data_IF_252875053293
#
_entry.id   IF_252875053293
#
_cell.length_a   1.000
_cell.length_b   1.000
_cell.length_c   1.000
_cell.angle_alpha   90.00
_cell.angle_beta   90.00
_cell.angle_gamma   90.00
#
_symmetry.space_group_name_H-M   'P 1'
#
loop_
_entity.id
_entity.type
_entity.pdbx_description
1 polymer ?
#
# COMPACT_ATOMS: atom_id res chain seq x y z
N UNK A 1 -15.12 -14.17 44.44
CA UNK A 1 -15.54 -15.36 44.23
C UNK A 1 -16.55 -15.82 43.00
N UNK A 2 -15.66 -16.17 42.25
CA UNK A 2 -16.34 -16.47 40.59
C UNK A 2 -17.10 -17.39 40.80
N UNK A 3 -18.25 -17.79 40.34
CA UNK A 3 -19.50 -18.41 40.41
C UNK A 3 -18.90 -19.57 39.76
N UNK A 4 -19.40 -20.49 40.51
CA UNK A 4 -19.54 -22.33 39.59
C UNK A 4 -19.86 -21.97 38.05
N UNK A 5 -20.87 -21.45 37.78
CA UNK A 5 -21.01 -21.09 36.27
C UNK A 5 -20.09 -20.00 35.88
N UNK A 6 -19.99 -19.27 35.94
CA UNK A 6 -18.82 -18.46 35.19
C UNK A 6 -17.49 -19.36 34.62
N UNK A 7 -17.14 -20.49 35.29
CA UNK A 7 -16.02 -20.96 35.76
C UNK A 7 -16.68 -22.32 34.38
N UNK A 8 -17.74 -23.02 34.76
CA UNK A 8 -18.21 -23.70 33.71
C UNK A 8 -18.90 -23.16 32.03
N UNK A 9 -18.94 -22.19 32.25
CA UNK A 9 -19.24 -21.36 30.95
C UNK A 9 -17.92 -20.79 30.20
N UNK A 10 -17.10 -20.44 31.21
CA UNK A 10 -15.67 -20.17 30.41
C UNK A 10 -15.16 -21.23 29.41
N UNK A 11 -15.18 -22.59 30.61
CA UNK A 11 -14.76 -23.74 30.20
C UNK A 11 -15.06 -24.43 28.96
N UNK A 12 -16.82 -24.52 28.96
CA UNK A 12 -17.24 -24.74 27.19
C UNK A 12 -17.11 -23.60 26.34
N UNK A 13 -17.01 -22.51 26.89
CA UNK A 13 -16.18 -21.59 25.39
C UNK A 13 -14.73 -22.21 24.61
N UNK A 14 -13.81 -22.27 25.60
CA UNK A 14 -12.50 -22.93 25.63
C UNK A 14 -12.63 -24.16 24.76
N UNK A 15 -13.88 -24.73 24.97
CA UNK A 15 -13.87 -26.01 24.00
C UNK A 15 -14.49 -25.87 22.53
N UNK A 16 -15.18 -25.29 22.38
CA UNK A 16 -15.69 -24.68 21.01
C UNK A 16 -14.89 -23.68 20.40
N UNK A 17 -13.99 -22.93 21.13
CA UNK A 17 -13.25 -22.55 20.70
C UNK A 17 -12.40 -22.39 19.49
N UNK A 18 -12.34 -21.79 18.13
CA UNK A 18 -11.18 -22.16 17.13
C UNK A 18 -9.37 -22.33 17.98
N UNK A 19 -8.74 -23.53 17.22
CA UNK A 19 -7.50 -23.60 17.78
C UNK A 19 -6.43 -21.64 17.73
N UNK A 20 -6.84 -21.49 16.74
CA UNK A 20 -6.08 -20.30 17.00
C UNK A 20 -6.30 -19.36 18.50
N UNK A 21 -7.53 -19.32 18.95
CA UNK A 21 -8.34 -18.40 20.33
C UNK A 21 -7.32 -19.29 21.31
N UNK A 22 -7.81 -20.46 21.00
CA UNK A 22 -6.91 -21.38 22.37
C UNK A 22 -5.47 -21.25 22.35
N UNK A 23 -4.67 -21.72 21.23
CA UNK A 23 -3.09 -21.13 21.40
C UNK A 23 -2.68 -19.74 21.35
N UNK A 24 -3.75 -18.77 21.59
CA UNK A 24 -3.34 -17.57 22.05
C UNK A 24 -2.31 -17.92 23.31
N UNK A 25 -0.68 -16.81 23.20
CA UNK A 25 -0.01 -16.70 24.30
C UNK A 25 -0.85 -15.87 25.06
N UNK A 26 -0.01 -15.98 26.35
CA UNK A 26 -0.45 -15.88 27.69
C UNK A 26 0.30 -14.82 28.14
N UNK A 27 1.60 -14.87 27.89
CA UNK A 27 2.71 -13.87 28.56
C UNK A 27 3.51 -13.35 27.44
N UNK A 28 4.19 -12.59 27.47
CA UNK A 28 5.62 -11.84 26.15
C UNK A 28 6.35 -12.88 26.17
N UNK A 29 6.99 -14.03 27.00
CA UNK A 29 7.85 -15.39 27.03
C UNK A 29 7.27 -16.29 25.83
N UNK A 30 5.65 -16.76 25.86
CA UNK A 30 4.78 -16.95 24.82
C UNK A 30 4.82 -16.84 23.17
N UNK A 31 5.19 -15.32 23.62
CA UNK A 31 4.58 -14.52 22.18
C UNK A 31 5.94 -14.43 20.71
N UNK A 32 6.02 -15.02 19.82
CA UNK A 32 6.86 -15.73 18.88
C UNK A 32 6.66 -14.84 18.22
N UNK A 33 8.28 -13.91 17.16
CA UNK A 33 8.03 -13.40 16.42
C UNK A 33 8.13 -11.65 16.25
N UNK A 34 8.01 -10.92 17.18
CA UNK A 34 8.13 -9.44 18.03
C UNK A 34 9.28 -9.27 18.62
N UNK A 35 10.31 -10.32 18.55
CA UNK A 35 11.60 -10.34 19.54
C UNK A 35 12.34 -8.29 19.68
N UNK A 36 12.12 -8.08 18.23
CA UNK A 36 13.03 -6.22 18.49
C UNK A 36 11.69 -5.50 19.25
N UNK A 37 10.71 -6.04 19.36
CA UNK A 37 9.51 -5.47 20.10
C UNK A 37 9.60 -5.77 21.35
N UNK A 38 8.97 -7.16 21.68
CA UNK A 38 8.92 -7.35 22.92
C UNK A 38 10.06 -8.28 23.79
N UNK A 39 11.03 -8.68 22.65
CA UNK A 39 11.78 -9.33 23.78
C UNK A 39 12.79 -8.79 24.95
N UNK A 40 13.72 -9.76 25.17
CA UNK A 40 13.98 -9.33 26.26
C UNK A 40 15.31 -8.02 26.42
N UNK A 41 14.70 -7.13 27.36
CA UNK A 41 15.30 -5.45 27.57
C UNK A 41 14.88 -4.73 26.36
N UNK A 42 14.28 -4.93 25.93
CA UNK A 42 13.39 -4.12 24.75
C UNK A 42 12.44 -2.82 25.91
N UNK A 43 12.12 -1.76 25.00
CA UNK A 43 11.77 -0.42 25.42
C UNK A 43 10.54 -1.02 25.55
N UNK A 44 9.31 -2.07 25.10
CA UNK A 44 8.34 -1.59 25.26
C UNK A 44 8.08 -3.21 25.95
N UNK A 45 8.69 -3.53 26.23
CA UNK A 45 8.51 -4.95 27.19
C UNK A 45 8.82 -4.26 28.47
N UNK A 46 9.83 -3.60 28.92
CA UNK A 46 10.28 -2.93 30.16
C UNK A 46 8.98 -1.89 30.79
N UNK A 47 8.42 -1.51 29.64
CA UNK A 47 7.19 -0.56 29.80
C UNK A 47 5.98 -1.27 30.35
N UNK A 48 5.88 -2.32 29.95
CA UNK A 48 4.89 -3.51 30.15
C UNK A 48 4.57 -3.58 31.74
N UNK A 49 6.18 -4.44 31.71
CA UNK A 49 6.72 -4.93 32.67
C UNK A 49 6.52 -4.38 34.05
N UNK A 50 6.91 -2.61 33.95
CA UNK A 50 7.05 -2.04 34.71
C UNK A 50 5.23 -1.05 35.09
N UNK A 51 4.57 -1.45 34.22
CA UNK A 51 3.39 -0.97 33.89
C UNK A 51 3.17 1.02 34.17
N UNK A 52 4.10 0.97 32.76
CA UNK A 52 3.97 2.70 32.74
C UNK A 52 4.01 2.79 31.01
N UNK A 53 2.71 2.50 30.42
CA UNK A 53 2.06 2.49 29.57
C UNK A 53 1.79 3.97 29.24
N UNK A 54 2.36 4.13 27.46
CA UNK A 54 1.89 5.56 26.90
C UNK A 54 1.02 4.30 26.05
N UNK A 55 -0.25 5.79 25.50
CA UNK A 55 -0.51 5.13 24.50
C UNK A 55 -0.13 4.75 23.09
N UNK A 56 -0.77 3.69 22.73
CA UNK A 56 0.15 2.78 21.73
C UNK A 56 -0.92 2.94 20.53
N UNK A 57 -0.74 2.67 18.77
CA UNK A 57 -1.16 2.37 18.06
C UNK A 57 -0.18 1.17 17.24
N UNK A 58 -0.62 -0.02 17.60
CA UNK A 58 -0.70 -1.23 17.07
C UNK A 58 -0.79 -1.46 15.78
N UNK A 59 0.18 -1.68 14.67
CA UNK A 59 -0.32 -1.18 13.30
C UNK A 59 1.06 -2.64 12.94
N UNK A 60 0.04 -3.39 11.65
CA UNK A 60 0.53 -4.35 10.92
C UNK A 60 -0.31 -5.78 10.46
N UNK A 61 0.61 -6.03 9.63
CA UNK A 61 -0.65 -7.39 8.77
C UNK A 61 -1.29 -8.07 10.02
N UNK A 62 -2.31 -8.98 8.80
CA UNK A 62 -3.24 -9.79 9.67
C UNK A 62 -2.08 -11.00 10.22
N UNK A 63 -3.03 -10.91 11.41
CA UNK A 63 -2.04 -12.72 11.93
C UNK A 63 -0.66 -12.53 13.05
N UNK A 64 0.02 -11.39 12.32
CA UNK A 64 1.32 -10.89 13.68
C UNK A 64 1.25 -10.63 14.87
N UNK A 65 -0.12 -10.59 15.91
CA UNK A 65 -0.46 -10.92 16.85
C UNK A 65 -0.91 -9.52 17.66
N UNK A 66 -1.14 -8.48 17.14
CA UNK A 66 -1.94 -7.25 17.54
C UNK A 66 -2.09 -6.91 18.72
N UNK A 67 -4.14 -7.98 18.27
CA UNK A 67 -5.04 -8.09 19.43
C UNK A 67 -4.53 -9.24 20.99
N UNK A 68 -3.52 -10.25 20.12
CA UNK A 68 -2.88 -10.79 21.47
C UNK A 68 -1.55 -9.96 22.27
N UNK A 69 -1.30 -9.10 21.73
CA UNK A 69 -0.37 -8.17 22.36
C UNK A 69 -0.98 -7.69 23.33
N UNK A 70 -1.84 -6.70 22.97
CA UNK A 70 -3.14 -5.93 23.78
C UNK A 70 -3.82 -6.64 24.86
N UNK A 71 -4.23 -8.08 24.51
CA UNK A 71 -4.93 -8.74 25.31
C UNK A 71 -3.57 -9.43 26.69
N UNK A 72 -2.02 -9.13 26.40
CA UNK A 72 -0.98 -9.85 27.47
C UNK A 72 -0.72 -8.46 28.14
N UNK A 73 -0.72 -7.14 27.49
CA UNK A 73 -0.58 -6.14 28.12
C UNK A 73 -2.26 -5.50 29.09
N UNK A 74 -3.02 -6.22 28.94
CA UNK A 74 -4.46 -5.99 29.56
C UNK A 74 -4.74 -6.82 31.06
N UNK A 75 -3.71 -7.94 30.77
CA UNK A 75 -3.37 -9.09 31.63
C UNK A 75 -2.08 -8.46 32.67
N UNK A 76 -1.03 -8.38 32.01
CA UNK A 76 -0.22 -7.72 33.12
C UNK A 76 -0.15 -6.21 33.81
N UNK A 77 -1.17 -5.10 33.48
CA UNK A 77 -1.28 -4.07 33.85
C UNK A 77 -1.94 -4.25 34.91
N UNK A 78 -2.32 -3.24 36.17
CA UNK A 78 -2.85 -3.11 37.09
C UNK A 78 -3.89 -2.21 36.55
N UNK A 79 -4.08 -1.15 35.70
CA UNK A 79 -4.96 -0.90 34.80
C UNK A 79 -6.28 -1.36 34.87
N UNK A 80 -7.67 -0.36 34.82
CA UNK A 80 -8.69 -1.66 34.40
C UNK A 80 -8.92 -1.54 32.64
N UNK A 81 -9.46 -2.62 32.05
CA UNK A 81 -9.25 -2.82 30.90
C UNK A 81 -10.96 -2.85 29.92
N UNK A 82 -11.11 -1.85 29.52
CA UNK A 82 -12.09 -1.49 28.62
C UNK A 82 -12.06 -1.71 27.14
N UNK A 83 -12.77 -2.57 26.63
CA UNK A 83 -12.34 -2.84 25.18
C UNK A 83 -13.68 -2.26 24.12
N UNK A 84 -13.62 -1.32 23.28
CA UNK A 84 -14.54 -0.75 22.11
C UNK A 84 -14.46 -1.33 20.69
N UNK A 85 -15.68 -1.66 20.19
CA UNK A 85 -16.03 -2.23 18.99
C UNK A 85 -15.55 -1.09 18.39
N UNK A 86 -14.49 -1.46 16.77
CA UNK A 86 -14.82 0.01 16.22
C UNK A 86 -15.49 -0.36 14.93
N UNK A 87 -16.65 -1.58 14.49
CA UNK A 87 -17.58 -1.60 13.99
C UNK A 87 -19.00 -1.32 14.82
N UNK A 88 -19.21 -1.13 16.02
CA UNK A 88 -20.38 -0.75 16.45
C UNK A 88 -20.33 0.28 17.76
N UNK A 89 -19.70 0.75 18.08
CA UNK A 89 -19.35 1.43 19.31
C UNK A 89 -19.92 2.88 18.47
N UNK A 90 -20.72 3.63 19.06
CA UNK A 90 -20.97 4.80 19.17
C UNK A 90 -20.24 6.48 19.42
N UNK A 91 -20.36 7.63 19.02
CA UNK A 91 -19.86 8.80 20.13
C UNK A 91 -20.20 8.45 21.42
N UNK A 92 -21.37 8.19 21.66
CA UNK A 92 -21.88 7.87 22.99
C UNK A 92 -21.36 6.87 23.80
N UNK A 93 -21.18 5.67 23.04
CA UNK A 93 -19.95 4.72 23.69
C UNK A 93 -18.74 5.38 24.35
N UNK A 94 -18.05 5.88 23.53
CA UNK A 94 -16.68 6.63 23.64
C UNK A 94 -16.93 7.74 24.23
N UNK A 95 -17.52 8.08 24.84
CA UNK A 95 -18.06 9.14 25.55
C UNK A 95 -18.10 8.80 27.14
N UNK A 96 -19.13 7.58 27.61
CA UNK A 96 -19.42 6.84 28.16
C UNK A 96 -18.05 6.23 28.69
N UNK A 97 -16.95 5.41 28.25
CA UNK A 97 -15.93 4.79 28.64
C UNK A 97 -15.11 5.91 28.61
N UNK A 98 -15.21 7.57 28.83
CA UNK A 98 -14.11 8.54 28.77
C UNK A 98 -14.20 8.38 30.05
N UNK A 99 -16.10 8.82 30.33
CA UNK A 99 -16.22 9.37 32.17
C UNK A 99 -16.32 8.39 33.15
N UNK A 100 -16.35 7.04 32.83
CA UNK A 100 -15.90 5.73 33.58
C UNK A 100 -14.69 5.75 34.03
N UNK A 101 -14.00 5.93 33.09
CA UNK A 101 -12.36 6.05 33.22
C UNK A 101 -11.94 6.88 34.33
N UNK A 102 -12.86 8.27 33.74
CA UNK A 102 -12.42 9.69 34.90
C UNK A 102 -13.03 8.88 35.96
N UNK A 103 -13.97 8.51 36.39
CA UNK A 103 -14.27 8.69 37.54
C UNK A 103 -14.00 7.32 38.48
N UNK A 104 -12.99 6.84 38.05
CA UNK A 104 -12.66 5.51 37.87
C UNK A 104 -11.31 6.01 38.82
N UNK A 105 -10.52 6.77 37.91
CA UNK A 105 -9.21 7.65 38.33
C UNK A 105 -9.31 8.36 39.42
N UNK A 106 -10.60 9.19 39.80
CA UNK A 106 -10.53 10.14 40.79
C UNK A 106 -10.70 9.68 41.98
N UNK A 107 -11.51 8.29 42.15
CA UNK A 107 -12.49 7.46 43.09
C UNK A 107 -10.67 6.49 43.88
N UNK A 108 -10.62 5.80 42.72
CA UNK A 108 -9.99 4.58 42.83
C UNK A 108 -7.84 5.13 43.17
N UNK A 109 -7.70 6.07 41.96
CA UNK A 109 -6.45 6.23 41.75
C UNK A 109 -6.08 5.24 40.66
N UNK A 110 -7.24 4.50 39.82
CA UNK A 110 -6.70 3.51 39.22
C UNK A 110 -7.04 3.92 37.60
N UNK A 111 -5.86 3.48 36.77
CA UNK A 111 -6.27 3.72 35.28
C UNK A 111 -6.40 3.43 34.85
N UNK A 112 -7.19 3.95 33.43
CA UNK A 112 -8.05 2.80 32.40
C UNK A 112 -7.54 2.59 30.45
N UNK A 113 -7.66 1.46 30.73
CA UNK A 113 -6.71 1.35 29.22
C UNK A 113 -8.11 1.07 28.16
N UNK A 114 -8.48 1.79 27.09
CA UNK A 114 -9.33 1.60 26.31
C UNK A 114 -8.70 0.93 24.72
N UNK A 115 -9.06 -0.38 24.52
CA UNK A 115 -8.69 -0.97 23.65
C UNK A 115 -9.92 -0.99 22.25
N UNK A 116 -9.38 -0.60 21.34
CA UNK A 116 -9.96 -0.54 19.85
C UNK A 116 -9.45 -1.14 18.75
N UNK A 117 -10.07 -2.14 18.64
CA UNK A 117 -9.57 -2.83 17.59
C UNK A 117 -10.36 -2.82 16.22
N UNK A 118 -9.39 -2.49 14.92
CA UNK A 118 -9.35 -2.09 14.18
C UNK A 118 -10.17 -0.62 13.89
N UNK A 119 -8.89 -0.21 14.55
CA UNK A 119 -9.64 1.92 14.84
C UNK A 119 -9.20 2.72 13.64
N UNK A 120 -9.22 1.74 12.39
CA UNK A 120 -8.98 2.56 11.29
C UNK A 120 -10.88 2.85 11.08
N UNK A 121 -11.66 1.76 11.34
CA UNK A 121 -13.27 2.41 10.82
C UNK A 121 -13.87 3.21 11.94
N UNK A 122 -12.87 3.50 12.94
CA UNK A 122 -14.04 4.97 13.53
C UNK A 122 -13.98 6.13 12.90
N UNK A 123 -14.69 6.38 12.80
CA UNK A 123 -14.95 8.33 11.72
C UNK A 123 -14.05 9.10 12.83
N UNK A 124 -13.81 10.28 12.57
CA UNK A 124 -13.02 11.59 13.14
C UNK A 124 -13.93 12.12 14.34
N UNK A 125 -15.07 11.75 14.02
CA UNK A 125 -15.87 11.87 15.53
C UNK A 125 -15.81 11.45 16.73
N UNK A 126 -15.78 10.01 16.48
CA UNK A 126 -15.60 8.68 17.22
C UNK A 126 -13.91 9.22 18.19
N UNK A 127 -13.09 9.56 17.43
CA UNK A 127 -11.40 9.81 17.31
C UNK A 127 -11.10 11.13 18.07
N UNK A 128 -12.00 12.40 17.63
CA UNK A 128 -12.21 13.47 18.34
C UNK A 128 -12.11 13.38 19.83
N UNK A 129 -13.38 12.40 20.30
CA UNK A 129 -13.89 12.22 21.17
C UNK A 129 -12.87 11.48 22.53
N UNK A 130 -12.30 10.59 22.21
CA UNK A 130 -10.59 10.14 22.87
C UNK A 130 -9.73 11.07 22.98
N UNK A 131 -9.56 12.33 22.20
CA UNK A 131 -8.71 13.24 22.51
C UNK A 131 -8.55 13.80 23.85
N UNK A 132 -9.63 14.31 24.55
CA UNK A 132 -8.88 14.83 25.67
C UNK A 132 -8.58 14.16 26.89
N UNK A 133 -9.05 12.93 26.83
CA UNK A 133 -8.67 12.11 27.78
C UNK A 133 -7.28 11.22 27.59
N UNK A 134 -6.95 11.44 26.10
CA UNK A 134 -5.61 10.40 25.77
C UNK A 134 -4.54 11.68 26.29
N UNK A 135 -4.73 13.19 26.08
CA UNK A 135 -4.01 14.42 26.55
C UNK A 135 -4.19 14.50 28.24
N UNK A 136 -4.82 14.47 29.36
CA UNK A 136 -5.06 14.42 30.05
C UNK A 136 -4.22 13.21 30.98
N UNK A 137 -4.03 12.17 30.28
CA UNK A 137 -3.75 11.06 31.09
C UNK A 137 -4.67 10.20 31.28
N UNK A 138 -6.26 10.47 31.68
CA UNK A 138 -7.37 9.79 32.01
C UNK A 138 -7.42 8.09 31.44
N UNK A 139 -6.83 8.07 29.93
CA UNK A 139 -7.18 6.96 29.30
C UNK A 139 -5.85 6.58 28.58
N UNK A 140 -5.42 5.31 29.13
CA UNK A 140 -4.59 4.65 28.09
C UNK A 140 -5.11 4.29 26.40
N UNK A 141 -5.03 4.61 25.54
CA UNK A 141 -5.00 3.74 24.13
C UNK A 141 -4.22 3.26 23.72
N UNK A 142 -5.01 2.03 23.51
CA UNK A 142 -4.51 0.85 22.54
C UNK A 142 -4.95 0.48 21.39
N UNK A 143 -4.71 1.46 20.16
CA UNK A 143 -5.24 0.82 18.87
C UNK A 143 -4.98 0.01 18.37
N UNK A 144 -5.45 -1.09 17.31
CA UNK A 144 -4.80 -1.82 16.96
C UNK A 144 -5.24 -1.61 15.26
N UNK A 145 -4.54 -1.39 13.84
CA UNK A 145 -4.87 -1.44 13.15
C UNK A 145 -4.24 -2.29 11.87
N UNK A 146 -4.85 -3.11 10.53
CA UNK A 146 -4.12 -3.40 9.31
C UNK A 146 -3.87 -2.73 8.62
N UNK A 147 -4.60 -1.35 8.37
CA UNK A 147 -4.29 0.19 7.73
C UNK A 147 -3.31 0.64 8.40
N UNK A 148 -2.62 1.25 6.76
CA UNK A 148 -1.51 2.52 7.67
C UNK A 148 -1.94 3.67 8.70
N UNK A 149 -1.85 3.81 9.68
CA UNK A 149 -2.67 5.00 10.36
C UNK A 149 -2.26 6.11 10.12
N UNK A 150 -1.80 6.54 9.16
CA UNK A 150 -1.36 8.15 8.74
C UNK A 150 -2.41 8.44 8.36
N UNK A 151 -3.27 7.22 7.50
CA UNK A 151 -4.58 7.87 6.17
C UNK A 151 -5.53 8.08 7.20
N UNK A 152 -5.74 6.86 8.26
CA UNK A 152 -6.90 6.58 8.65
C UNK A 152 -7.22 7.11 10.28
N UNK A 153 -5.94 7.25 10.85
CA UNK A 153 -6.33 7.76 12.41
C UNK A 153 -5.78 9.34 12.17
N UNK A 154 -6.60 10.03 12.79
CA UNK A 154 -6.46 11.70 12.81
C UNK A 154 -5.46 11.56 13.34
N UNK A 155 -4.51 13.09 12.37
CA UNK A 155 -3.55 13.16 12.87
C UNK A 155 -3.18 13.88 14.43
N UNK A 156 -4.30 14.47 14.87
CA UNK A 156 -4.34 14.78 16.50
C UNK A 156 -3.89 13.91 17.62
N UNK A 157 -4.74 12.47 17.33
CA UNK A 157 -4.14 11.38 17.87
C UNK A 157 -3.24 10.79 18.05
N UNK A 158 -2.90 10.68 16.58
CA UNK A 158 -1.64 10.07 16.61
C UNK A 158 -0.39 10.57 17.21
N UNK A 159 -0.15 12.17 16.93
CA UNK A 159 1.09 12.73 17.85
C UNK A 159 1.35 12.58 19.24
N UNK A 160 -0.02 11.97 19.75
CA UNK A 160 -0.30 11.80 21.23
C UNK A 160 -0.24 10.09 21.52
N UNK A 161 -0.02 9.12 20.30
CA UNK A 161 0.41 7.77 20.47
C UNK A 161 1.54 7.64 19.75
N UNK A 162 2.13 6.52 20.48
CA UNK A 162 3.37 5.81 19.80
C UNK A 162 3.00 4.79 19.37
N UNK A 163 3.44 5.14 17.38
CA UNK A 163 2.89 3.75 16.71
C UNK A 163 4.02 2.85 17.09
N UNK A 164 3.66 1.66 17.03
CA UNK A 164 4.34 0.70 17.12
C UNK A 164 4.10 -0.71 16.10
N UNK A 165 5.45 -0.91 15.05
CA UNK A 165 4.92 -1.47 13.78
C UNK A 165 5.25 -2.93 13.93
N UNK A 166 4.14 -4.04 14.34
CA UNK A 166 4.31 -5.34 14.02
C UNK A 166 4.79 -6.17 12.66
N UNK A 167 6.02 -6.91 12.16
CA UNK A 167 6.15 -7.06 11.47
C UNK A 167 5.11 -8.53 10.76
N UNK A 168 5.37 -8.85 9.65
CA UNK A 168 4.94 -10.12 9.20
C UNK A 168 5.66 -11.09 10.19
N UNK A 169 5.29 -12.31 10.31
CA UNK A 169 5.90 -13.45 11.17
C UNK A 169 7.06 -14.01 10.28
N UNK A 170 7.83 -14.22 10.54
CA UNK A 170 9.25 -14.91 9.87
C UNK A 170 8.96 -16.57 9.94
N UNK A 171 9.01 -17.64 8.57
CA UNK A 171 8.69 -19.22 8.40
C UNK A 171 8.96 -20.16 9.68
N UNK A 172 10.15 -19.34 10.56
CA UNK A 172 10.44 -20.30 11.56
C UNK A 172 9.90 -19.74 12.83
N UNK A 173 9.16 -18.57 12.85
CA UNK A 173 8.27 -18.20 13.81
C UNK A 173 6.81 -19.03 13.52
N UNK A 174 6.40 -19.13 12.54
CA UNK A 174 4.99 -20.29 11.55
C UNK A 174 5.10 -21.17 12.42
N UNK A 175 6.54 -21.71 11.85
CA UNK A 175 6.91 -23.48 12.15
C UNK A 175 6.75 -23.65 13.99
N UNK A 176 7.36 -22.56 14.44
CA UNK A 176 7.63 -22.89 15.90
C UNK A 176 6.06 -22.64 16.73
N UNK A 177 4.85 -22.13 16.26
CA UNK A 177 3.73 -21.85 16.36
C UNK A 177 2.89 -22.99 16.25
N UNK A 178 3.00 -23.85 14.71
CA UNK A 178 2.46 -25.03 13.92
C UNK A 178 2.99 -26.33 15.11
N UNK A 179 4.13 -26.52 15.72
CA UNK A 179 4.65 -27.42 16.41
C UNK A 179 4.21 -27.52 17.61
N UNK A 180 4.32 -26.24 18.69
CA UNK A 180 3.50 -25.41 19.58
C UNK A 180 2.25 -26.32 19.69
N UNK A 181 1.46 -25.89 18.46
CA UNK A 181 -0.24 -26.16 18.53
C UNK A 181 -0.16 -27.72 18.41
N UNK A 182 0.82 -28.19 17.67
CA UNK A 182 0.24 -30.11 17.86
C UNK A 182 0.79 -30.91 19.21
N UNK A 183 1.48 -29.89 19.84
CA UNK A 183 2.89 -30.64 20.88
C UNK A 183 1.49 -30.35 22.57
N UNK A 184 0.98 -29.41 22.56
CA UNK A 184 0.02 -28.61 23.60
C UNK A 184 -1.21 -29.82 23.72
N UNK A 185 -0.98 -30.40 24.54
CA UNK A 185 -2.24 -30.82 25.64
C UNK A 185 -3.41 -30.75 25.95
N UNK A 186 -3.07 -29.59 26.35
CA UNK A 186 -3.89 -28.36 27.08
C UNK A 186 -5.14 -27.25 26.17
N UNK A 187 -4.14 -27.26 25.69
CA UNK A 187 -4.60 -25.95 24.65
C UNK A 187 -4.57 -26.47 23.25
N UNK A 188 -3.73 -27.03 22.78
CA UNK A 188 -3.51 -27.37 21.67
C UNK A 188 -4.21 -28.85 20.71
N UNK A 189 -3.62 -29.58 20.06
CA UNK A 189 -3.87 -30.49 19.44
C UNK A 189 -3.07 -32.19 19.59
N UNK A 190 -2.46 -31.66 20.45
CA UNK A 190 -1.29 -32.50 21.58
C UNK A 190 -2.08 -33.95 22.21
N UNK A 191 -3.72 -34.18 22.40
CA UNK A 191 -4.65 -34.76 22.72
C UNK A 191 -4.60 -35.78 21.41
N UNK A 192 -4.62 -35.48 20.33
CA UNK A 192 -4.64 -36.17 19.15
C UNK A 192 -3.84 -36.98 18.44
N UNK A 193 -2.77 -36.81 19.51
CA UNK A 193 -1.44 -37.67 18.66
C UNK A 193 -0.87 -37.40 17.24
N UNK A 194 -1.38 -36.43 16.86
CA UNK A 194 -1.32 -36.05 14.83
C UNK A 194 0.23 -36.08 14.93
N UNK A 195 0.59 -36.31 13.99
CA UNK A 195 2.09 -36.42 13.05
C UNK A 195 1.73 -35.37 12.02
N UNK A 196 2.59 -34.50 11.43
CA UNK A 196 2.43 -33.97 10.67
C UNK A 196 3.77 -34.08 9.61
N UNK A 197 3.65 -33.93 7.66
CA UNK A 197 5.21 -34.66 7.09
C UNK A 197 5.38 -33.76 7.24
N UNK A 198 7.25 -33.27 6.79
CA UNK A 198 7.90 -32.45 6.92
C UNK A 198 7.29 -31.35 5.19
N UNK A 199 7.06 -32.04 4.46
CA UNK A 199 6.89 -31.20 3.40
C UNK A 199 5.58 -30.69 3.72
N UNK A 200 4.68 -30.87 4.19
CA UNK A 200 2.77 -30.77 4.93
C UNK A 200 3.49 -29.35 5.76
N UNK A 201 4.52 -29.34 6.33
CA UNK A 201 4.31 -28.68 7.20
C UNK A 201 4.68 -27.30 6.56
N UNK A 202 5.98 -27.77 5.86
CA UNK A 202 6.58 -26.80 4.75
C UNK A 202 5.52 -26.12 3.95
N UNK A 203 4.79 -26.68 3.47
CA UNK A 203 3.35 -26.01 2.71
C UNK A 203 2.54 -25.18 3.19
N UNK A 204 2.17 -25.75 4.31
CA UNK A 204 1.61 -24.75 5.32
C UNK A 204 1.90 -23.26 5.73
N UNK A 205 3.22 -23.46 6.24
CA UNK A 205 4.36 -22.36 6.42
C UNK A 205 4.14 -21.17 5.51
N UNK A 206 4.71 -22.01 4.11
CA UNK A 206 4.72 -21.12 2.58
C UNK A 206 3.07 -20.21 2.82
N UNK A 207 1.97 -21.20 2.94
CA UNK A 207 0.51 -20.66 2.81
C UNK A 207 0.43 -20.14 3.66
N UNK A 208 0.72 -19.94 4.97
CA UNK A 208 0.69 -18.57 6.00
C UNK A 208 1.14 -17.50 6.12
N UNK A 209 2.50 -17.16 5.17
CA UNK A 209 3.23 -16.14 4.93
C UNK A 209 2.67 -15.03 6.10
N UNK A 210 3.55 -15.61 6.92
CA UNK A 210 3.20 -14.97 7.92
C UNK A 210 2.27 -14.51 8.74
N UNK A 211 1.01 -15.23 8.52
CA UNK A 211 0.14 -15.09 9.43
C UNK A 211 -0.38 -16.25 10.22
N UNK A 212 -0.19 -16.17 11.51
CA UNK A 212 -0.25 -17.19 12.77
C UNK A 212 -1.47 -17.57 12.47
N UNK A 213 -2.63 -16.47 12.55
CA UNK A 213 -4.27 -16.76 12.16
C UNK A 213 -4.80 -17.88 11.08
N UNK A 214 -3.75 -17.65 9.94
CA UNK A 214 -4.10 -18.59 9.04
C UNK A 214 -3.36 -19.74 9.58
N UNK A 215 -2.21 -20.07 9.91
CA UNK A 215 -1.44 -21.18 9.60
C UNK A 215 -2.27 -22.06 11.18
N UNK A 216 -2.28 -21.25 12.05
CA UNK A 216 -3.78 -22.02 12.99
C UNK A 216 -4.63 -22.44 12.48
N UNK A 217 -5.62 -21.86 11.58
CA UNK A 217 -7.13 -22.20 11.56
C UNK A 217 -6.76 -23.17 10.44
N UNK A 218 -5.56 -23.26 9.35
CA UNK A 218 -5.76 -24.49 8.23
C UNK A 218 -4.75 -25.61 9.16
N UNK A 219 -4.20 -25.47 10.54
CA UNK A 219 -3.94 -26.67 11.01
C UNK A 219 -4.88 -27.08 11.77
N UNK A 220 -5.89 -26.59 12.05
CA UNK A 220 -7.20 -27.26 12.84
C UNK A 220 -8.06 -27.79 11.67
N UNK A 221 -8.34 -27.37 10.20
CA UNK A 221 -9.27 -28.09 9.72
C UNK A 221 -8.20 -29.04 8.83
N UNK A 222 -6.79 -29.25 9.07
CA UNK A 222 -6.39 -30.36 8.42
C UNK A 222 -6.32 -31.08 9.78
N UNK A 223 -6.06 -30.88 11.03
CA UNK A 223 -6.76 -31.97 11.63
C UNK A 223 -7.75 -32.62 11.36
N UNK A 224 -8.36 -32.22 11.50
CA UNK A 224 -9.98 -32.55 11.42
C UNK A 224 -9.68 -33.78 9.86
N UNK A 225 -9.43 -33.49 8.77
CA UNK A 225 -9.01 -34.07 7.74
C UNK A 225 -7.68 -35.40 8.02
N UNK A 226 -7.06 -35.77 9.03
CA UNK A 226 -5.67 -36.48 9.19
C UNK A 226 -6.41 -37.91 8.77
N UNK A 227 -5.57 -38.62 8.24
CA UNK A 227 -5.85 -40.16 8.05
C UNK A 227 -4.37 -40.90 9.23
N UNK A 228 -4.97 -41.64 10.13
CA UNK A 228 -4.29 -42.73 10.66
C UNK A 228 -3.44 -41.80 11.11
N UNK A 229 -3.85 -40.90 12.33
CA UNK A 229 -3.04 -39.40 12.97
C UNK A 229 -2.13 -38.60 12.09
N UNK A 230 -1.89 -38.99 10.49
CA UNK A 230 -1.03 -38.13 9.43
C UNK A 230 -1.43 -36.87 8.67
N UNK A 231 -1.37 -36.11 8.89
CA UNK A 231 -1.19 -34.66 7.95
C UNK A 231 -0.24 -34.53 7.33
N UNK A 232 -0.65 -35.07 5.95
CA UNK A 232 -0.05 -34.98 4.11
C UNK A 232 -0.18 -33.57 3.59
N UNK A 233 0.60 -33.29 2.39
CA UNK A 233 0.47 -32.29 1.87
C UNK A 233 -0.90 -32.28 1.28
N UNK A 234 -1.12 -32.95 0.83
CA UNK A 234 -2.48 -33.28 0.15
C UNK A 234 -4.01 -32.61 0.92
N UNK A 235 -3.41 -32.98 2.17
CA UNK A 235 -4.69 -32.59 3.19
C UNK A 235 -4.63 -30.63 3.78
N UNK A 236 -3.47 -30.19 3.58
CA UNK A 236 -3.03 -29.23 3.69
C UNK A 236 -3.42 -27.78 2.85
N UNK A 237 -3.68 -28.80 1.79
CA UNK A 237 -4.04 -28.45 0.24
C UNK A 237 -5.43 -27.86 0.19
N UNK A 238 -5.84 -28.91 0.51
CA UNK A 238 -7.69 -28.96 0.81
C UNK A 238 -7.85 -28.19 1.80
N UNK A 239 -7.66 -28.36 2.51
CA UNK A 239 -7.88 -26.78 4.06
C UNK A 239 -7.26 -25.70 3.84
N UNK A 240 -6.48 -25.50 2.90
CA UNK A 240 -6.02 -23.93 2.63
C UNK A 240 -7.12 -23.57 0.96
N UNK A 241 -7.75 -23.99 0.32
CA UNK A 241 -8.60 -23.86 -0.69
C UNK A 241 -9.80 -23.46 0.08
N UNK A 242 -10.53 -24.39 0.84
CA UNK A 242 -11.49 -23.75 1.54
C UNK A 242 -12.20 -22.84 1.70
N UNK A 243 -10.63 -21.93 2.16
CA UNK A 243 -10.73 -20.20 2.59
C UNK A 243 -10.45 -19.10 1.85
N UNK A 244 -9.69 -19.59 0.70
CA UNK A 244 -9.17 -18.73 -0.25
C UNK A 244 -10.59 -18.06 -0.99
N UNK A 245 -11.60 -18.81 -1.10
CA UNK A 245 -13.02 -17.91 -1.81
C UNK A 245 -13.83 -16.85 -1.13
N UNK A 246 -13.34 -16.16 -0.22
CA UNK A 246 -13.79 -15.74 1.12
C UNK A 246 -12.96 -14.28 1.26
N UNK A 247 -11.52 -14.37 1.16
CA UNK A 247 -10.42 -13.13 1.80
C UNK A 247 -10.17 -12.18 0.74
N UNK A 248 -10.95 -11.18 0.78
CA UNK A 248 -10.82 -9.62 0.94
C UNK A 248 -9.34 -9.04 0.13
N UNK A 249 -10.11 -7.64 -0.27
CA UNK A 249 -9.71 -7.18 -1.63
C UNK A 249 -9.37 -5.57 -1.27
N UNK A 250 -8.60 -5.53 0.04
CA UNK A 250 -8.46 -4.20 0.65
C UNK A 250 -7.48 -4.43 1.70
N UNK A 251 -5.94 -4.38 1.17
CA UNK A 251 -5.16 -4.13 2.30
C UNK A 251 -3.53 -3.52 1.77
N UNK A 252 -3.03 -2.90 2.21
CA UNK A 252 -1.47 -2.50 1.77
C UNK A 252 -0.50 -3.33 0.94
N UNK A 253 -0.60 -4.73 1.19
CA UNK A 253 0.09 -5.62 -0.01
C UNK A 253 -0.41 -5.45 -1.37
N UNK A 254 -1.19 -4.87 -1.84
CA UNK A 254 -2.17 -4.38 -2.79
C UNK A 254 -0.83 -3.38 -3.61
N UNK A 255 -0.62 -1.93 -2.64
CA UNK A 255 -0.37 -1.31 -3.06
C UNK A 255 1.59 -1.44 -3.14
N UNK A 256 1.85 -2.16 -2.50
CA UNK A 256 3.04 -2.84 -2.28
C UNK A 256 3.69 -3.71 -3.60
N UNK A 257 2.61 -4.57 -3.91
CA UNK A 257 3.26 -5.36 -4.55
C UNK A 257 3.13 -4.70 -6.14
N UNK A 258 2.51 -4.10 -6.39
CA UNK A 258 2.18 -2.87 -7.94
C UNK A 258 3.22 -2.02 -7.84
N UNK A 259 3.36 -1.26 -6.86
CA UNK A 259 4.81 -0.66 -6.47
C UNK A 259 5.81 -1.75 -6.96
N UNK A 260 6.25 -2.79 -6.85
CA UNK A 260 7.30 -3.25 -6.72
C UNK A 260 7.10 -3.92 -8.51
N UNK A 261 6.35 -4.33 -8.87
CA UNK A 261 6.28 -4.13 -10.50
C UNK A 261 6.51 -3.28 -10.95
N UNK A 262 6.08 -2.25 -10.51
CA UNK A 262 6.83 -0.41 -11.73
C UNK A 262 7.89 -0.67 -11.53
N UNK A 263 8.58 -0.82 -10.39
CA UNK A 263 10.00 -0.47 -9.74
C UNK A 263 10.96 -1.40 -10.92
N UNK A 264 10.63 -2.92 -10.58
CA UNK A 264 10.94 -3.97 -11.48
C UNK A 264 10.77 -3.53 -13.15
N UNK A 265 9.72 -3.35 -13.52
CA UNK A 265 10.00 -2.75 -14.97
C UNK A 265 10.95 -1.37 -15.20
N UNK A 266 10.73 -0.39 -14.41
CA UNK A 266 11.56 0.69 -14.46
C UNK A 266 12.96 0.35 -14.01
N UNK A 267 13.33 -0.66 -13.02
CA UNK A 267 14.35 -1.39 -12.94
C UNK A 267 15.47 -2.15 -14.27
N UNK A 268 14.28 -2.33 -15.22
CA UNK A 268 14.85 -3.34 -16.16
C UNK A 268 15.06 -4.95 -15.76
N UNK A 269 14.19 -5.55 -14.88
CA UNK A 269 13.78 -6.55 -14.38
C UNK A 269 13.29 -7.42 -14.82
N UNK A 270 12.78 -8.21 -16.09
CA UNK A 270 11.51 -8.89 -16.39
C UNK A 270 11.26 -9.95 -15.56
N UNK A 271 12.09 -10.42 -14.87
CA UNK A 271 11.88 -12.04 -14.12
C UNK A 271 11.00 -11.07 -12.86
N UNK A 272 11.80 -10.57 -11.96
CA UNK A 272 10.76 -9.23 -11.32
C UNK A 272 9.68 -9.27 -11.49
N UNK A 273 9.57 -8.40 -12.53
CA UNK A 273 8.18 -8.26 -13.33
C UNK A 273 7.20 -9.18 -13.69
N UNK A 274 7.60 -9.95 -14.05
CA UNK A 274 6.81 -11.74 -14.07
C UNK A 274 6.29 -11.89 -12.79
N UNK A 275 7.21 -12.04 -11.80
CA UNK A 275 6.89 -12.41 -10.19
C UNK A 275 5.83 -11.63 -10.08
N UNK A 276 5.86 -10.49 -9.62
CA UNK A 276 5.25 -9.58 -9.31
C UNK A 276 3.53 -9.40 -9.41
N UNK A 277 3.94 -9.33 -11.31
CA UNK A 277 2.20 -9.55 -11.88
C UNK A 277 1.61 -11.13 -11.53
N UNK A 278 2.49 -11.79 -11.64
CA UNK A 278 1.49 -13.33 -11.43
C UNK A 278 1.14 -13.38 -9.70
N UNK A 279 2.38 -12.61 -8.67
CA UNK A 279 1.75 -12.82 -7.47
C UNK A 279 0.26 -11.43 -7.33
N UNK A 280 0.17 -10.76 -8.25
CA UNK A 280 -1.15 -10.06 -8.02
C UNK A 280 -2.17 -10.49 -8.26
N UNK A 281 -2.17 -11.07 -9.96
CA UNK A 281 -2.91 -12.09 -10.53
C UNK A 281 -3.99 -13.02 -9.70
N UNK A 282 -2.88 -13.78 -9.05
CA UNK A 282 -2.96 -15.53 -8.22
C UNK A 282 -3.68 -14.65 -6.89
N UNK A 283 -3.42 -13.33 -6.36
CA UNK A 283 -4.26 -13.12 -4.86
C UNK A 283 -5.99 -12.21 -5.32
N UNK A 284 -5.62 -11.78 -6.68
CA UNK A 284 -7.67 -11.47 -6.99
C UNK A 284 -7.23 -10.12 -7.29
N UNK A 285 -6.10 -9.67 -7.89
CA UNK A 285 -6.46 -8.62 -8.29
C UNK A 285 -6.60 -8.05 -9.14
N UNK A 286 -7.35 -6.90 -9.31
CA UNK A 286 -8.48 -6.06 -11.06
C UNK A 286 -6.93 -6.19 -11.75
N UNK A 287 -7.40 -7.28 -12.81
CA UNK A 287 -6.38 -7.05 -14.12
C UNK A 287 -6.43 -6.07 -14.83
N UNK A 288 -7.89 -4.90 -14.67
CA UNK A 288 -7.51 -3.49 -15.45
C UNK A 288 -6.96 -2.71 -14.82
N UNK A 289 -6.94 -3.12 -13.20
CA UNK A 289 -5.86 -1.92 -12.06
C UNK A 289 -4.37 -2.16 -13.10
N UNK A 290 -4.00 -3.66 -12.87
CA UNK A 290 -2.53 -4.15 -13.13
C UNK A 290 -2.74 -3.22 -15.00
N UNK A 291 -3.33 -3.44 -15.97
CA UNK A 291 -3.36 -2.91 -16.99
C UNK A 291 -3.13 -1.29 -16.83
N UNK A 292 -3.53 -0.23 -16.04
CA UNK A 292 -3.51 0.87 -16.35
C UNK A 292 -2.06 1.16 -16.00
N UNK A 293 -1.84 0.82 -14.91
CA UNK A 293 -0.47 0.82 -14.54
C UNK A 293 0.83 0.53 -15.34
N UNK A 294 0.58 -0.50 -15.96
CA UNK A 294 1.20 -0.59 -17.29
C UNK A 294 1.22 0.28 -18.68
N UNK A 295 0.25 0.75 -18.51
CA UNK A 295 0.18 2.20 -19.33
C UNK A 295 0.87 3.27 -18.94
N UNK A 296 0.52 3.55 -17.79
CA UNK A 296 1.34 4.70 -16.88
C UNK A 296 3.20 4.17 -16.97
N UNK A 297 3.55 2.97 -17.02
CA UNK A 297 4.96 2.71 -17.00
C UNK A 297 5.42 3.47 -18.47
N UNK A 298 4.76 2.53 -19.24
CA UNK A 298 5.14 2.91 -20.80
C UNK A 298 5.03 4.57 -21.00
N UNK A 299 4.57 5.44 -20.54
CA UNK A 299 4.28 6.68 -20.73
C UNK A 299 5.62 7.48 -19.97
N UNK A 300 5.48 6.64 -18.60
CA UNK A 300 6.22 7.64 -17.79
C UNK A 300 7.85 6.88 -17.62
N UNK A 301 8.20 5.94 -17.80
CA UNK A 301 9.48 5.22 -17.38
C UNK A 301 10.25 4.84 -18.99
N UNK A 302 9.58 4.53 -19.79
CA UNK A 302 9.71 4.59 -20.95
C UNK A 302 9.65 5.54 -22.23
N UNK A 303 8.20 6.40 -22.19
CA UNK A 303 8.08 7.59 -23.28
C UNK A 303 8.10 6.94 -24.77
N UNK A 304 9.26 8.17 -25.04
CA UNK A 304 9.37 8.52 -26.53
C UNK A 304 10.90 7.31 -26.50
N UNK A 305 11.53 6.90 -25.67
CA UNK A 305 12.34 6.03 -26.36
C UNK A 305 11.99 4.92 -26.74
N UNK A 306 11.07 4.20 -26.45
CA UNK A 306 10.55 3.40 -27.80
C UNK A 306 9.00 4.11 -27.59
N UNK A 307 8.37 4.36 -28.77
CA UNK A 307 6.93 5.13 -28.78
C UNK A 307 5.94 3.63 -29.14
N UNK A 308 6.40 2.79 -29.25
CA UNK A 308 5.83 1.61 -28.94
C UNK A 308 5.05 0.91 -27.99
N UNK A 309 6.19 0.81 -26.94
CA UNK A 309 5.78 0.77 -25.75
C UNK A 309 3.76 1.08 -25.19
N UNK A 310 3.45 2.19 -25.17
CA UNK A 310 2.00 2.46 -24.68
C UNK A 310 1.16 2.01 -25.82
N UNK A 311 1.66 1.56 -27.15
CA UNK A 311 0.79 0.80 -28.10
C UNK A 311 0.59 -0.28 -27.66
N UNK A 312 1.69 -1.33 -27.01
CA UNK A 312 1.65 -2.87 -26.69
C UNK A 312 1.16 -2.46 -25.00
N UNK A 313 1.17 -1.62 -24.55
CA UNK A 313 0.16 -1.89 -22.88
C UNK A 313 -0.78 -1.45 -23.28
N UNK A 314 -1.37 -0.77 -24.28
CA UNK A 314 -2.90 -0.36 -24.27
C UNK A 314 -3.85 -1.54 -24.92
N UNK A 315 -2.53 -2.65 -26.22
CA UNK A 315 -3.16 -3.27 -26.44
C UNK A 315 -3.40 -4.79 -25.52
N UNK A 316 -2.29 -4.86 -24.51
CA UNK A 316 -2.98 -5.70 -23.78
C UNK A 316 -4.17 -5.55 -22.98
N UNK A 317 -4.17 -4.18 -22.53
CA UNK A 317 -5.13 -3.67 -21.82
C UNK A 317 -6.90 -4.06 -22.64
N UNK A 318 -6.47 -3.76 -23.86
CA UNK A 318 -7.82 -4.15 -24.56
C UNK A 318 -7.92 -5.81 -24.92
N UNK A 319 -6.87 -6.50 -24.97
CA UNK A 319 -6.94 -8.02 -24.83
C UNK A 319 -7.31 -8.64 -23.30
N UNK A 320 -7.28 -8.13 -22.65
CA UNK A 320 -8.06 -8.13 -20.82
C UNK A 320 -9.39 -7.85 -20.85
N UNK A 321 -9.49 -6.69 -21.57
CA UNK A 321 -11.09 -6.78 -21.79
C UNK A 321 -12.21 -7.24 -22.44
N UNK A 322 -11.03 -7.77 -23.80
CA UNK A 322 -12.19 -8.53 -24.79
C UNK A 322 -11.94 -9.84 -24.72
N UNK A 323 -11.19 -10.43 -24.12
CA UNK A 323 -10.60 -11.90 -23.88
C UNK A 323 -11.20 -12.33 -23.00
N UNK A 324 -10.84 -11.95 -21.07
CA UNK A 324 -11.02 -12.20 -20.17
C UNK A 324 -10.07 -12.79 -19.60
N UNK A 325 -10.35 -12.87 -18.35
CA UNK A 325 -9.39 -14.20 -17.54
C UNK A 325 -9.67 -15.68 -17.81
N UNK A 326 -9.19 -16.44 -17.82
CA UNK A 326 -7.09 -16.34 -17.37
C UNK A 326 -6.72 -15.67 -18.37
N UNK A 327 -6.91 -16.26 -20.07
CA UNK A 327 -6.13 -15.79 -20.94
C UNK A 327 -5.84 -14.79 -21.01
N UNK A 328 -5.98 -13.50 -20.63
CA UNK A 328 -5.82 -12.20 -20.66
C UNK A 328 -4.65 -12.00 -19.74
N UNK A 329 -4.00 -13.07 -19.03
CA UNK A 329 -3.00 -12.73 -18.34
C UNK A 329 -1.92 -12.85 -18.60
N UNK A 330 -1.73 -13.43 -20.30
CA UNK A 330 -0.65 -13.60 -20.94
C UNK A 330 -0.29 -12.19 -21.91
N UNK A 331 -1.60 -11.18 -22.08
CA UNK A 331 -0.96 -10.33 -22.51
C UNK A 331 -0.71 -9.70 -21.56
N UNK A 332 -1.17 -9.75 -20.18
CA UNK A 332 -0.40 -8.24 -19.54
C UNK A 332 1.13 -9.08 -18.85
N UNK A 333 1.39 -10.39 -19.24
CA UNK A 333 2.35 -10.83 -19.05
C UNK A 333 3.57 -10.01 -20.28
N UNK A 334 3.47 -10.57 -21.39
CA UNK A 334 4.08 -9.83 -22.58
C UNK A 334 4.57 -8.40 -22.82
N UNK A 335 3.10 -7.53 -22.10
CA UNK A 335 3.58 -6.34 -21.99
C UNK A 335 4.74 -6.04 -20.82
N UNK A 336 4.23 -6.93 -19.77
CA UNK A 336 5.22 -6.14 -18.64
C UNK A 336 6.52 -6.47 -18.77
N UNK A 337 6.97 -7.87 -19.73
CA UNK A 337 8.38 -8.26 -20.09
C UNK A 337 9.25 -6.81 -21.05
N UNK A 338 7.77 -6.55 -22.22
CA UNK A 338 8.21 -5.65 -23.46
C UNK A 338 8.59 -4.44 -22.80
N UNK A 339 8.12 -3.86 -21.53
CA UNK A 339 8.53 -2.57 -20.70
C UNK A 339 9.41 -2.84 -20.34
N UNK A 340 9.78 -4.05 -19.32
CA UNK A 340 11.21 -4.20 -18.53
C UNK A 340 12.41 -4.03 -19.56
N UNK A 341 12.08 -4.58 -20.56
CA UNK A 341 13.35 -4.66 -21.49
C UNK A 341 13.29 -3.22 -22.57
N UNK A 342 12.38 -2.42 -22.83
CA UNK A 342 12.52 -1.26 -23.21
C UNK A 342 13.46 -0.25 -22.75
N UNK A 343 14.11 0.53 -23.79
CA UNK A 343 14.69 1.46 -23.63
C UNK A 343 14.21 2.46 -22.44
N UNK A 344 14.71 2.80 -21.64
CA UNK A 344 14.08 3.71 -20.25
C UNK A 344 14.30 5.19 -20.87
N UNK A 345 13.28 5.97 -20.80
CA UNK A 345 13.38 7.62 -20.46
C UNK A 345 12.13 8.31 -19.84
N UNK A 346 12.24 9.12 -18.91
CA UNK A 346 11.22 9.61 -18.01
C UNK A 346 11.59 11.50 -18.40
N UNK A 347 12.03 11.56 -20.08
CA UNK A 347 12.82 12.74 -20.41
C UNK A 347 10.90 13.44 -20.84
N UNK A 348 9.92 12.63 -21.37
CA UNK A 348 8.39 13.91 -21.56
C UNK A 348 7.85 13.76 -20.38
N UNK A 349 8.15 12.90 -19.03
CA UNK A 349 7.48 13.09 -18.04
C UNK A 349 8.01 14.62 -16.85
N UNK A 350 9.55 14.42 -16.84
CA UNK A 350 10.07 15.76 -16.64
C UNK A 350 9.47 17.09 -16.93
N UNK A 351 10.11 16.74 -18.39
CA UNK A 351 9.37 18.01 -19.68
C UNK A 351 7.96 18.19 -19.75
N UNK A 352 6.96 17.84 -18.93
CA UNK A 352 5.93 18.06 -18.98
C UNK A 352 5.19 18.74 -17.66
N UNK A 353 6.32 18.03 -16.47
CA UNK A 353 6.22 18.90 -14.87
C UNK A 353 7.00 19.82 -14.68
N UNK A 354 7.87 20.19 -15.29
CA UNK A 354 8.24 21.23 -15.99
C UNK A 354 8.22 22.69 -16.34
N UNK A 355 6.58 22.08 -17.28
CA UNK A 355 6.09 22.86 -18.39
C UNK A 355 4.65 23.40 -17.00
N UNK A 356 4.30 22.69 -16.32
CA UNK A 356 2.76 22.81 -15.67
C UNK A 356 3.63 23.51 -14.33
N UNK A 357 4.89 23.33 -13.91
CA UNK A 357 5.04 24.14 -12.89
C UNK A 357 5.31 25.71 -13.46
N UNK A 358 6.11 25.84 -14.52
CA UNK A 358 6.15 27.37 -15.01
C UNK A 358 4.54 27.37 -15.59
N UNK A 359 3.51 26.96 -16.00
CA UNK A 359 2.18 27.54 -15.66
C UNK A 359 1.95 28.06 -14.16
N UNK A 360 2.21 27.22 -13.53
CA UNK A 360 1.44 27.52 -11.98
C UNK A 360 2.11 29.15 -11.04
N UNK A 361 3.63 28.86 -11.46
CA UNK A 361 4.29 29.73 -10.89
C UNK A 361 4.51 31.05 -12.17
N UNK A 362 4.29 31.50 -13.29
CA UNK A 362 4.09 32.69 -13.94
C UNK A 362 2.92 32.52 -14.10
N UNK A 363 2.40 34.14 -14.26
CA UNK A 363 1.78 34.78 -14.68
C UNK A 363 1.08 34.11 -15.50
N UNK A 364 -0.37 34.05 -15.38
CA UNK A 364 -1.02 32.92 -16.62
C UNK A 364 -1.46 33.95 -17.84
N UNK A 365 0.25 34.23 -18.63
CA UNK A 365 0.25 34.97 -20.02
C UNK A 365 -0.05 34.11 -21.05
N UNK A 366 -1.07 35.82 -21.84
CA UNK A 366 -2.17 35.27 -22.78
C UNK A 366 -1.11 34.51 -24.13
N UNK A 367 -2.18 34.08 -24.88
CA UNK A 367 -1.68 33.16 -26.03
C UNK A 367 -1.06 34.31 -26.93
N UNK A 368 0.15 34.71 -27.35
CA UNK A 368 0.46 35.65 -28.90
C UNK A 368 -0.28 35.66 -29.80
N UNK A 369 -0.33 37.00 -30.67
CA UNK A 369 -1.81 37.27 -31.29
C UNK A 369 -1.25 36.43 -32.29
N UNK A 370 -0.02 36.20 -32.57
CA UNK A 370 -0.03 35.83 -34.06
C UNK A 370 -0.37 34.23 -34.22
N UNK A 371 -0.64 33.32 -32.90
CA UNK A 371 -1.07 32.15 -32.44
C UNK A 371 -2.48 31.83 -32.33
N UNK A 372 -3.02 32.93 -31.88
CA UNK A 372 -4.66 33.28 -31.56
C UNK A 372 -5.45 32.66 -32.95
N UNK A 373 -6.85 31.85 -32.84
CA UNK A 373 -7.58 31.52 -33.54
C UNK A 373 -8.67 33.28 -33.93
N UNK A 374 -8.66 33.36 -35.16
CA UNK A 374 -9.51 34.49 -35.48
C UNK A 374 -10.73 34.49 -36.38
N UNK A 375 -11.40 33.40 -35.63
CA UNK A 375 -12.51 32.74 -36.87
C UNK A 375 -13.88 33.83 -37.06
N UNK A 376 -13.80 35.32 -36.51
CA UNK A 376 -14.85 36.28 -37.11
C UNK A 376 -14.28 37.26 -37.63
N UNK A 377 -15.23 37.95 -38.61
CA UNK A 377 -14.17 39.33 -38.76
C UNK A 377 -13.70 40.46 -37.76
N UNK A 378 -14.70 40.62 -36.59
CA UNK A 378 -13.99 41.78 -35.53
C UNK A 378 -12.40 41.40 -35.05
N UNK A 379 -12.58 39.85 -34.88
CA UNK A 379 -11.24 39.26 -34.31
C UNK A 379 -9.78 39.20 -34.91
N UNK A 380 -9.93 38.99 -36.41
CA UNK A 380 -9.27 40.27 -37.47
C UNK A 380 -8.90 41.42 -37.75
N UNK A 381 -9.86 41.96 -37.41
CA UNK A 381 -9.74 43.69 -37.11
C UNK A 381 -9.01 43.67 -35.74
N UNK A 382 -9.24 43.16 -34.74
CA UNK A 382 -8.43 43.08 -33.77
C UNK A 382 -6.93 42.97 -33.94
N UNK A 383 -6.86 42.05 -34.64
CA UNK A 383 -5.37 41.68 -34.94
C UNK A 383 -4.90 40.02 -34.30
N UNK A 384 -6.10 39.47 -34.11
CA UNK A 384 -5.31 37.73 -34.04
C UNK A 384 -5.47 37.14 -35.13
N UNK A 385 -4.08 36.31 -35.02
CA UNK A 385 -3.87 35.45 -36.44
C UNK A 385 -3.10 36.05 -36.75
N UNK A 386 -2.85 37.42 -36.97
CA UNK A 386 -2.02 38.70 -37.40
C UNK A 386 -0.30 38.58 -37.74
N UNK A 387 0.02 37.80 -38.51
CA UNK A 387 1.73 37.71 -38.63
C UNK A 387 2.10 36.37 -38.10
N UNK A 388 0.78 35.32 -38.34
CA UNK A 388 1.08 34.06 -38.14
C UNK A 388 1.92 33.43 -39.36
N UNK A 389 2.56 32.72 -39.40
CA UNK A 389 3.90 31.64 -40.26
C UNK A 389 3.30 30.51 -40.49
N UNK A 390 2.81 30.22 -41.80
CA UNK A 390 2.02 28.86 -42.05
C UNK A 390 3.79 27.91 -42.01
N UNK A 391 3.53 27.05 -40.91
CA UNK A 391 4.94 25.92 -41.06
C UNK A 391 5.10 25.33 -42.65
N UNK A 392 4.24 24.83 -43.31
CA UNK A 392 4.12 24.29 -44.52
C UNK A 392 4.48 25.20 -45.88
N UNK A 393 4.74 26.48 -45.49
CA UNK A 393 5.19 27.02 -46.69
C UNK A 393 6.91 27.23 -46.47
N UNK A 394 7.24 27.48 -45.50
CA UNK A 394 8.52 27.32 -44.86
C UNK A 394 9.54 26.02 -45.43
N UNK A 395 10.42 25.70 -46.40
CA UNK A 395 11.10 24.74 -46.52
C UNK A 395 11.51 23.87 -45.22
N UNK A 396 11.73 22.68 -45.38
CA UNK A 396 11.57 21.62 -44.68
C UNK A 396 10.57 21.52 -43.44
N UNK A 397 9.37 22.76 -43.66
CA UNK A 397 8.01 22.25 -43.14
C UNK A 397 8.59 22.75 -41.29
N UNK A 398 9.41 23.91 -41.47
CA UNK A 398 10.11 24.16 -39.77
C UNK A 398 9.49 25.45 -40.11
N UNK A 399 8.86 26.10 -39.13
CA UNK A 399 8.05 27.42 -38.74
C UNK A 399 9.45 28.20 -38.02
N UNK A 400 9.31 29.76 -38.32
CA UNK A 400 10.83 30.76 -37.80
C UNK A 400 10.33 31.21 -37.02
N UNK A 401 8.90 31.28 -36.14
CA UNK A 401 8.34 32.28 -35.61
C UNK A 401 8.66 31.30 -33.58
N UNK A 402 8.16 32.54 -32.95
CA UNK A 402 8.48 32.18 -31.52
C UNK A 402 6.74 31.48 -31.48
N UNK A 403 6.84 30.48 -30.55
CA UNK A 403 5.59 30.01 -29.77
C UNK A 403 5.38 30.19 -28.69
N UNK A 404 6.04 30.02 -27.33
CA UNK A 404 6.02 30.49 -26.51
C UNK A 404 5.74 32.42 -26.27
N UNK A 405 5.33 32.60 -24.96
CA UNK A 405 4.78 33.65 -24.10
C UNK A 405 6.14 34.56 -24.36
N UNK A 406 6.34 35.63 -24.01
CA UNK A 406 7.68 36.61 -24.41
C UNK A 406 8.25 36.48 -23.37
N UNK A 407 7.71 35.88 -22.10
CA UNK A 407 8.34 36.04 -20.82
C UNK A 407 9.29 34.47 -20.43
N UNK A 408 8.72 33.40 -21.18
CA UNK A 408 9.21 31.94 -21.58
C UNK A 408 9.96 32.01 -22.93
N UNK A 409 10.67 32.94 -23.78
CA UNK A 409 11.23 32.99 -24.89
C UNK A 409 12.42 32.33 -24.13
N UNK A 410 12.76 31.32 -24.81
CA UNK A 410 14.02 30.62 -24.90
C UNK A 410 14.24 29.39 -23.89
N UNK A 411 12.96 29.16 -22.75
CA UNK A 411 12.86 27.92 -22.58
C UNK A 411 12.65 26.89 -23.16
N UNK A 412 13.77 25.68 -22.48
CA UNK A 412 13.42 24.31 -23.17
C UNK A 412 12.68 23.47 -22.07
N UNK A 413 11.52 22.59 -22.73
CA UNK A 413 11.26 21.79 -21.55
C UNK A 413 12.05 20.10 -22.36
N UNK A 414 11.66 19.70 -23.50
CA UNK A 414 12.16 18.84 -23.96
C UNK A 414 13.39 18.45 -24.33
N UNK A 415 14.39 17.75 -23.25
CA UNK A 415 15.77 17.23 -23.46
C UNK A 415 15.92 15.32 -23.78
N UNK A 416 15.25 15.34 -25.15
CA UNK A 416 15.81 13.79 -25.55
C UNK A 416 17.06 13.17 -24.96
N UNK A 417 16.91 11.74 -24.35
CA UNK A 417 17.99 11.21 -24.02
C UNK A 417 18.51 10.44 -25.42
N UNK A 418 19.95 9.98 -25.44
CA UNK A 418 20.36 8.90 -26.08
C UNK A 418 19.96 7.77 -26.46
N UNK A 419 18.89 7.38 -25.52
CA UNK A 419 18.43 5.95 -25.86
C UNK A 419 17.32 5.11 -26.40
N UNK A 420 17.06 4.32 -27.52
CA UNK A 420 16.81 4.08 -28.24
C UNK A 420 16.38 5.03 -29.27
N UNK A 421 14.52 5.58 -29.47
CA UNK A 421 14.10 6.33 -30.33
C UNK A 421 14.37 7.51 -30.36
N UNK A 422 14.99 7.95 -28.99
CA UNK A 422 14.72 9.40 -28.52
C UNK A 422 16.24 9.85 -28.93
N UNK A 423 17.30 9.18 -29.63
CA UNK A 423 18.55 9.48 -30.20
C UNK A 423 18.13 10.40 -31.46
N UNK A 424 17.20 10.03 -31.98
CA UNK A 424 16.59 9.86 -33.59
C UNK A 424 16.01 11.35 -33.20
N UNK A 425 15.58 11.27 -32.36
CA UNK A 425 14.41 12.96 -32.13
C UNK A 425 15.58 13.57 -31.37
N UNK A 426 16.63 13.43 -31.08
CA UNK A 426 17.75 14.67 -30.60
C UNK A 426 18.25 15.14 -31.94
N UNK A 427 18.74 14.09 -32.67
CA UNK A 427 19.10 14.93 -34.11
C UNK A 427 18.19 15.58 -34.44
N UNK A 428 16.95 15.14 -34.59
CA UNK A 428 15.97 16.18 -35.24
C UNK A 428 15.27 17.47 -34.73
N UNK A 429 15.72 17.17 -33.30
CA UNK A 429 15.64 18.49 -32.94
C UNK A 429 16.48 19.26 -32.90
N UNK A 430 17.87 19.11 -32.86
CA UNK A 430 19.04 19.82 -32.71
C UNK A 430 19.20 20.76 -33.99
N UNK A 431 18.42 19.84 -35.10
CA UNK A 431 18.57 20.69 -36.46
C UNK A 431 17.20 21.10 -36.66
N UNK A 432 16.31 21.08 -35.75
CA UNK A 432 15.16 22.43 -36.04
C UNK A 432 15.65 23.67 -35.17
N UNK A 433 16.10 23.33 -33.77
CA UNK A 433 16.85 24.58 -33.24
C UNK A 433 18.16 25.14 -33.97
N UNK A 434 18.68 24.39 -34.21
CA UNK A 434 19.90 25.33 -35.33
C UNK A 434 19.63 26.33 -36.32
N UNK A 435 18.48 25.39 -37.17
CA UNK A 435 18.10 26.39 -37.96
C UNK A 435 16.72 27.62 -37.13
N UNK A 436 16.13 27.49 -36.61
CA UNK A 436 15.76 28.68 -35.84
C UNK A 436 16.13 29.24 -34.75
N UNK A 437 17.65 29.20 -34.94
CA UNK A 437 18.48 30.23 -34.30
C UNK A 437 19.50 30.66 -35.09
N UNK A 438 19.84 30.17 -36.48
CA UNK A 438 20.27 30.65 -37.54
C UNK A 438 19.52 31.70 -38.56
N UNK A 439 18.08 31.50 -38.45
CA UNK A 439 17.20 32.65 -38.82
C UNK A 439 17.29 33.80 -38.10
N UNK A 440 16.69 33.62 -36.97
CA UNK A 440 16.67 34.66 -35.51
C UNK A 440 18.03 35.72 -35.90
N UNK A 441 19.02 35.28 -35.83
CA UNK A 441 20.51 35.92 -36.68
C UNK A 441 20.24 36.66 -37.97
N UNK A 442 19.85 36.11 -38.76
CA UNK A 442 19.67 36.83 -40.12
C UNK A 442 18.36 38.45 -40.06
N UNK A 443 17.69 38.17 -39.20
CA UNK A 443 16.63 39.21 -38.94
C UNK A 443 16.78 40.46 -38.17
N UNK A 444 17.94 39.38 -36.93
CA UNK A 444 18.45 40.57 -36.08
C UNK A 444 19.56 41.33 -36.36
N UNK A 445 20.49 41.18 -37.52
CA UNK A 445 20.84 42.07 -37.80
C UNK A 445 20.79 43.56 -38.82
N UNK A 446 19.49 43.42 -39.27
CA UNK A 446 19.20 44.17 -40.00
C UNK A 446 17.95 45.09 -39.44
N UNK A 447 18.18 45.61 -38.40
CA UNK A 447 17.42 46.50 -37.52
C UNK A 447 18.10 47.52 -37.28
N UNK A 448 19.44 48.20 -37.62
CA UNK A 448 20.52 48.63 -37.23
C UNK A 448 20.59 49.56 -38.84
N UNK A 449 19.62 49.91 -39.92
CA UNK A 449 20.24 51.10 -40.76
C UNK A 449 19.24 50.90 -41.35
N UNK A 450 17.97 52.31 -40.76
CA UNK A 450 17.27 53.01 -41.67
C UNK A 450 16.93 54.12 -40.82
#
# INVERSE_FOLDING_TARGET
MESLFEAHRREQLRQVAPLAERMRPRSLDEFVGQEHLVGPGSLLRTMIEQDRLVSLILWGPPGCGKTTLARIIAEQTRAWVVSLSAVSATVADVRRAVQEASERLARHGQRTIVFIDEIHRFNRAQQDGLLPAVEDGTIVLIGATTENPSFEVNAPLLSRCRVVVLEPLSDEAIRTLVERALADRERGLGGLNLRIEPAALELLVNLANGDARMALNTLELAAAGARNGIITPDIVRRAAMRRASVYDRAGDAHYDAISALHKSIRGSDPDAALYWLARMLENGEDPLYIARRLVRAASEDVGLADPQALVVAVAAQQAVHFVGMPEGALALAEAAVYLALAPKSNAVYRAYEAACRDVAETRNDPVPLHLRNAPTKLLRELGWGAGYQYPHDEPDAIGRQEYLPPRLRGRRYYEPTERGWESRLRERLAAIRARREAESQRFGSGEGQQ
#
